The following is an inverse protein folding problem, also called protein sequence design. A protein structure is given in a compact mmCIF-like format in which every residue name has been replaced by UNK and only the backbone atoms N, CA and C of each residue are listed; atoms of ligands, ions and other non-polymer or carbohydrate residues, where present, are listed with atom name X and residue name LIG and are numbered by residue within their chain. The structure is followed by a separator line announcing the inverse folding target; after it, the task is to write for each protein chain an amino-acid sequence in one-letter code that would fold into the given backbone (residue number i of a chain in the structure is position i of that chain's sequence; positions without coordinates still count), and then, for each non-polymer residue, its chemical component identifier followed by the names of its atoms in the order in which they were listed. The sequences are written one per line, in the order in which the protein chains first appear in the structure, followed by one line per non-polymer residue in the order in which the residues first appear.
data_IF_745938307707
#
_entry.id   IF_745938307707
#
_cell.length_a   1.000
_cell.length_b   1.000
_cell.length_c   1.000
_cell.angle_alpha   90.00
_cell.angle_beta   90.00
_cell.angle_gamma   90.00
#
_symmetry.space_group_name_H-M   'P 1'
#
loop_
_entity.id
_entity.type
_entity.pdbx_description
1 polymer ?
#
# COMPACT_ATOMS: atom_id res chain seq x y z
N UNK A 1 -10.12 -23.97 -67.21
CA UNK A 1 -10.69 -23.84 -66.25
C UNK A 1 -10.90 -24.64 -64.73
N UNK A 2 -9.94 -24.92 -64.34
CA UNK A 2 -10.27 -25.92 -63.19
C UNK A 2 -9.44 -24.91 -61.86
N UNK A 3 -10.89 -24.93 -61.15
CA UNK A 3 -11.04 -23.89 -59.65
C UNK A 3 -10.63 -25.43 -58.57
N UNK A 4 -9.37 -25.63 -58.29
CA UNK A 4 -9.36 -26.25 -57.59
C UNK A 4 -9.28 -25.55 -56.06
N UNK A 5 -10.50 -25.26 -55.56
CA UNK A 5 -10.59 -24.76 -54.47
C UNK A 5 -10.60 -26.26 -53.24
N UNK A 6 -9.32 -25.73 -52.77
CA UNK A 6 -8.83 -26.23 -51.78
C UNK A 6 -9.44 -25.89 -50.61
N UNK A 7 -10.71 -27.47 -50.57
CA UNK A 7 -11.67 -27.47 -49.36
C UNK A 7 -10.66 -28.58 -48.18
N UNK A 8 -9.86 -27.69 -47.51
CA UNK A 8 -9.13 -28.37 -46.18
C UNK A 8 -10.01 -29.40 -45.51
N UNK A 9 -9.30 -30.15 -45.80
CA UNK A 9 -10.15 -31.36 -44.59
C UNK A 9 -10.39 -31.21 -43.59
N UNK A 10 -12.08 -31.42 -43.12
CA UNK A 10 -12.03 -31.04 -41.71
C UNK A 10 -11.22 -32.16 -40.81
N UNK A 11 -10.37 -32.97 -40.76
CA UNK A 11 -9.75 -33.77 -39.58
C UNK A 11 -8.55 -32.84 -39.43
N UNK A 12 -8.18 -32.15 -41.00
CA UNK A 12 -6.22 -31.05 -40.34
C UNK A 12 -7.00 -29.65 -39.61
N UNK A 13 -8.37 -28.97 -39.78
CA UNK A 13 -9.15 -27.66 -39.16
C UNK A 13 -8.90 -28.29 -37.76
N UNK A 14 -9.53 -29.12 -37.12
CA UNK A 14 -9.78 -30.01 -36.38
C UNK A 14 -8.40 -30.08 -35.50
N UNK A 15 -7.46 -30.96 -36.02
CA UNK A 15 -6.10 -31.26 -35.36
C UNK A 15 -5.27 -30.38 -35.56
N UNK A 16 -5.16 -28.87 -36.22
CA UNK A 16 -4.53 -27.90 -36.05
C UNK A 16 -5.20 -27.04 -34.88
N UNK A 17 -6.65 -26.75 -34.93
CA UNK A 17 -7.16 -26.43 -33.65
C UNK A 17 -6.78 -26.97 -32.35
N UNK A 18 -6.95 -28.41 -32.36
CA UNK A 18 -5.99 -28.85 -31.13
C UNK A 18 -4.89 -29.05 -30.74
N UNK A 19 -3.85 -28.88 -31.88
CA UNK A 19 -2.74 -28.36 -31.48
C UNK A 19 -2.18 -27.17 -31.11
N UNK A 20 -3.24 -25.98 -31.64
CA UNK A 20 -3.15 -24.61 -31.20
C UNK A 20 -3.72 -24.71 -29.60
N UNK A 21 -4.71 -25.32 -28.74
CA UNK A 21 -5.31 -25.47 -28.11
C UNK A 21 -4.42 -26.26 -26.77
N UNK A 22 -3.92 -27.29 -26.97
CA UNK A 22 -2.54 -27.84 -26.17
C UNK A 22 -1.53 -26.91 -25.90
N UNK A 23 -0.73 -26.26 -27.35
CA UNK A 23 0.46 -25.37 -27.04
C UNK A 23 0.11 -24.27 -25.94
N UNK A 24 -1.36 -23.54 -26.13
CA UNK A 24 -1.52 -22.83 -25.46
C UNK A 24 -1.65 -23.34 -23.80
N UNK A 25 -2.55 -24.64 -23.58
CA UNK A 25 -2.50 -25.00 -22.45
C UNK A 25 -1.75 -24.95 -21.64
N UNK A 26 -0.32 -25.88 -22.67
CA UNK A 26 1.00 -26.06 -22.01
C UNK A 26 1.43 -24.69 -21.75
N UNK A 27 1.55 -24.09 -22.31
CA UNK A 27 1.79 -22.18 -21.81
C UNK A 27 1.59 -21.36 -20.58
N UNK A 28 0.34 -22.17 -20.46
CA UNK A 28 -0.58 -21.81 -19.21
C UNK A 28 0.07 -22.00 -18.07
N UNK A 29 -0.24 -23.61 -18.15
CA UNK A 29 0.49 -24.40 -17.17
C UNK A 29 1.87 -24.06 -16.95
N UNK A 30 2.85 -23.74 -17.44
CA UNK A 30 4.37 -23.30 -17.30
C UNK A 30 4.07 -22.03 -16.43
N UNK A 31 3.62 -21.55 -17.12
CA UNK A 31 3.62 -19.89 -16.70
C UNK A 31 3.21 -20.00 -15.55
N UNK A 32 1.95 -20.70 -15.18
CA UNK A 32 1.49 -20.73 -13.85
C UNK A 32 2.72 -21.36 -13.09
N UNK A 33 3.30 -22.70 -13.56
CA UNK A 33 4.07 -23.42 -12.55
C UNK A 33 5.15 -22.09 -12.14
N UNK A 34 5.38 -21.34 -13.23
CA UNK A 34 6.82 -20.47 -12.83
C UNK A 34 6.87 -19.30 -12.02
N UNK A 35 4.84 -18.82 -12.03
CA UNK A 35 4.60 -18.09 -11.21
C UNK A 35 4.30 -18.58 -9.52
N UNK A 36 4.47 -19.83 -9.27
CA UNK A 36 3.82 -20.83 -7.89
C UNK A 36 5.32 -20.57 -7.81
N UNK A 37 6.21 -21.17 -8.65
CA UNK A 37 7.95 -21.14 -7.90
C UNK A 37 8.68 -20.03 -7.51
N UNK A 38 8.11 -18.89 -8.28
CA UNK A 38 8.92 -17.45 -8.17
C UNK A 38 7.83 -16.69 -6.62
N UNK A 39 6.55 -17.34 -6.69
CA UNK A 39 6.18 -16.60 -5.24
C UNK A 39 6.53 -17.43 -4.45
N UNK A 40 6.78 -18.59 -3.91
CA UNK A 40 7.56 -19.61 -3.07
C UNK A 40 8.73 -18.90 -2.86
N UNK A 41 9.87 -18.27 -3.65
CA UNK A 41 11.45 -18.28 -3.22
C UNK A 41 10.60 -16.80 -2.73
N UNK A 42 9.86 -16.27 -3.42
CA UNK A 42 9.62 -14.62 -2.91
C UNK A 42 9.21 -14.53 -1.39
N UNK A 43 8.14 -15.71 -1.36
CA UNK A 43 7.84 -15.86 0.27
C UNK A 43 9.05 -16.65 1.18
N UNK A 44 10.07 -17.14 0.59
CA UNK A 44 11.48 -17.51 1.69
C UNK A 44 12.10 -16.31 1.88
N UNK A 45 12.26 -15.58 0.76
CA UNK A 45 13.08 -14.04 0.95
C UNK A 45 12.33 -13.35 1.84
N UNK A 46 11.17 -13.13 1.47
CA UNK A 46 10.17 -11.84 2.35
C UNK A 46 11.19 -11.32 3.21
N UNK A 47 11.77 -12.16 4.19
CA UNK A 47 12.23 -11.60 5.15
C UNK A 47 13.35 -11.09 5.44
N UNK A 48 13.88 -11.03 4.21
CA UNK A 48 15.40 -9.77 4.05
C UNK A 48 14.50 -8.71 2.45
N UNK A 49 13.24 -9.34 1.73
CA UNK A 49 12.99 -8.40 1.07
C UNK A 49 12.11 -7.49 1.80
N UNK A 50 11.38 -7.89 2.70
CA UNK A 50 10.58 -6.82 3.93
C UNK A 50 11.35 -5.58 4.08
N UNK A 51 12.37 -5.77 4.66
CA UNK A 51 13.13 -4.31 5.22
C UNK A 51 13.52 -3.89 3.94
N UNK A 52 14.15 -4.33 3.12
CA UNK A 52 14.42 -3.82 1.67
C UNK A 52 13.11 -2.64 1.08
N UNK A 53 12.19 -3.26 0.96
CA UNK A 53 11.30 -2.63 0.68
C UNK A 53 10.85 -1.56 1.12
N UNK A 54 11.09 -1.27 2.53
CA UNK A 54 10.66 -0.80 3.32
C UNK A 54 11.34 0.77 3.73
N UNK A 55 12.79 0.00 4.02
CA UNK A 55 13.90 0.81 3.88
C UNK A 55 14.00 1.82 2.75
N UNK A 56 13.30 1.20 1.29
CA UNK A 56 13.48 2.22 0.38
C UNK A 56 11.97 2.92 0.00
N UNK A 57 10.81 2.95 0.57
CA UNK A 57 9.76 3.45 0.96
C UNK A 57 10.09 5.01 1.62
N UNK A 58 10.65 4.31 3.02
CA UNK A 58 11.29 5.41 4.12
C UNK A 58 12.49 6.22 3.61
N UNK A 59 13.45 5.97 2.41
CA UNK A 59 14.32 6.43 1.88
C UNK A 59 13.23 8.04 1.19
N UNK A 60 12.51 7.21 0.19
CA UNK A 60 11.98 8.15 -0.60
C UNK A 60 11.42 9.61 -0.09
N UNK A 61 10.90 9.29 1.52
CA UNK A 61 10.37 10.23 2.85
C UNK A 61 11.72 11.13 2.84
N UNK A 62 12.79 10.54 3.22
CA UNK A 62 13.59 11.32 4.12
C UNK A 62 14.86 11.59 2.92
N UNK A 63 14.73 11.35 1.78
CA UNK A 63 15.42 11.76 1.12
C UNK A 63 15.80 13.30 0.38
N UNK A 64 14.64 14.09 0.23
CA UNK A 64 14.46 15.37 0.32
C UNK A 64 15.33 16.33 1.16
N UNK A 65 14.50 16.39 2.72
CA UNK A 65 15.53 16.58 3.95
C UNK A 65 16.52 16.47 3.94
N UNK A 66 17.83 15.47 3.65
CA UNK A 66 18.72 15.15 3.73
C UNK A 66 19.61 16.08 2.48
N UNK A 67 19.17 15.75 1.27
CA UNK A 67 19.39 16.77 0.21
C UNK A 67 19.85 18.31 0.38
N UNK A 68 18.50 18.52 1.33
CA UNK A 68 18.59 19.83 1.52
C UNK A 68 19.38 19.93 2.75
N UNK A 69 19.48 19.49 3.39
CA UNK A 69 20.95 19.46 4.34
C UNK A 69 22.49 19.15 3.35
N UNK A 70 22.43 18.68 2.89
CA UNK A 70 23.70 18.66 1.83
C UNK A 70 23.70 19.78 0.62
N UNK A 71 22.67 20.37 0.94
CA UNK A 71 22.98 21.67 -0.34
C UNK A 71 23.26 22.91 0.91
N UNK A 72 23.25 22.47 1.70
CA UNK A 72 23.81 23.58 2.64
C UNK A 72 25.42 23.58 2.98
N UNK A 73 25.97 22.19 2.62
CA UNK A 73 27.05 22.14 2.96
C UNK A 73 27.59 20.98 4.11
N UNK A 74 26.78 20.20 4.56
CA UNK A 74 27.02 19.05 5.62
C UNK A 74 27.30 18.02 4.47
N UNK A 75 28.37 17.03 5.39
CA UNK A 75 28.76 15.81 4.58
C UNK A 75 27.34 14.98 4.92
N UNK A 76 27.41 14.26 3.61
CA UNK A 76 26.51 13.18 3.12
C UNK A 76 26.04 11.89 4.65
N UNK A 77 26.82 11.67 5.12
CA UNK A 77 26.79 10.50 6.29
C UNK A 77 26.43 11.61 7.52
N UNK A 78 26.50 12.48 8.44
CA UNK A 78 25.96 13.60 8.79
C UNK A 78 24.59 13.87 8.35
N UNK A 79 24.55 14.36 7.72
CA UNK A 79 23.00 14.93 6.96
C UNK A 79 21.92 13.36 7.27
N UNK A 80 22.74 12.34 6.34
CA UNK A 80 21.75 11.59 6.63
C UNK A 80 21.85 10.70 8.07
N UNK A 81 22.39 10.54 8.47
CA UNK A 81 22.61 10.18 10.52
C UNK A 81 21.44 11.10 11.20
N UNK A 82 21.20 12.51 11.19
CA UNK A 82 20.91 13.54 11.54
C UNK A 82 19.37 13.26 11.62
N UNK A 83 19.18 12.75 9.69
CA UNK A 83 17.31 12.73 9.44
C UNK A 83 17.00 11.53 9.88
N UNK A 84 17.71 10.33 10.15
CA UNK A 84 16.96 8.97 10.69
C UNK A 84 17.03 8.66 11.62
N UNK A 85 18.17 9.75 12.83
CA UNK A 85 17.99 9.75 13.94
C UNK A 85 16.60 10.71 14.53
N UNK A 86 16.56 11.82 13.77
CA UNK A 86 15.05 12.48 13.91
C UNK A 86 13.94 11.73 13.75
N UNK A 87 14.12 10.88 12.52
CA UNK A 87 12.47 10.31 12.20
C UNK A 87 12.54 9.01 13.13
N UNK A 88 13.88 8.45 13.64
CA UNK A 88 13.87 7.83 14.68
C UNK A 88 12.96 8.09 16.34
N UNK A 89 13.23 9.23 16.28
CA UNK A 89 12.86 10.18 17.32
C UNK A 89 11.84 10.16 17.40
N UNK A 90 11.04 10.85 15.84
CA UNK A 90 9.67 11.20 16.24
C UNK A 90 8.69 9.80 16.30
N UNK A 91 9.29 8.52 15.66
CA UNK A 91 8.17 7.10 15.67
C UNK A 91 8.62 6.83 17.64
N UNK A 92 9.47 6.97 17.97
CA UNK A 92 9.97 6.68 19.32
C UNK A 92 8.85 7.65 20.30
N UNK A 93 8.74 9.18 20.28
CA UNK A 93 8.03 10.01 20.37
C UNK A 93 6.32 9.64 20.18
N UNK A 94 5.99 9.28 19.02
CA UNK A 94 4.83 9.06 19.09
C UNK A 94 4.45 7.58 19.91
N UNK A 95 5.41 6.49 20.15
CA UNK A 95 5.00 5.08 20.55
C UNK A 95 4.61 5.49 22.16
N UNK A 96 6.14 6.30 22.95
CA UNK A 96 6.11 7.07 23.75
C UNK A 96 4.58 7.79 24.75
N UNK A 97 3.90 8.87 23.82
CA UNK A 97 2.83 9.25 23.84
C UNK A 97 1.40 8.20 23.64
N UNK A 98 1.50 7.12 22.60
CA UNK A 98 0.37 6.16 22.64
C UNK A 98 0.65 5.10 23.68
N UNK A 99 1.54 4.66 24.40
CA UNK A 99 1.56 3.46 24.86
C UNK A 99 0.62 4.21 26.00
N UNK A 100 0.81 5.00 27.21
CA UNK A 100 0.02 5.68 28.44
C UNK A 100 -1.58 5.26 28.49
N UNK A 101 -1.88 6.20 27.05
CA UNK A 101 -3.29 6.01 26.42
C UNK A 101 -3.59 5.05 26.19
N UNK A 102 -3.43 4.40 25.24
CA UNK A 102 -3.59 3.07 25.25
C UNK A 102 -3.75 1.96 26.48
N UNK A 103 -2.75 1.81 26.99
CA UNK A 103 -2.54 1.02 28.44
C UNK A 103 -3.56 1.44 29.38
N UNK A 104 -3.71 2.59 29.75
CA UNK A 104 -4.76 3.44 30.95
C UNK A 104 -5.93 3.28 30.12
N UNK A 105 -6.49 3.14 29.11
CA UNK A 105 -7.84 2.94 28.50
C UNK A 105 -8.27 1.79 28.02
N UNK A 106 -7.47 0.65 28.17
CA UNK A 106 -8.02 -0.73 27.65
C UNK A 106 -8.97 -1.45 28.46
N UNK A 107 -8.91 -1.26 29.86
CA UNK A 107 -10.44 -1.52 30.76
C UNK A 107 -11.96 -0.70 30.48
N UNK A 108 -11.56 0.06 29.79
CA UNK A 108 -12.72 1.47 29.41
C UNK A 108 -12.59 0.94 28.25
N UNK A 109 -12.20 0.60 27.24
CA UNK A 109 -12.85 0.22 25.96
C UNK A 109 -13.58 -1.18 26.24
N UNK A 110 -12.90 -1.95 27.16
CA UNK A 110 -13.33 -3.59 27.18
C UNK A 110 -14.64 -3.35 27.72
N UNK A 111 -15.38 -2.69 29.08
CA UNK A 111 -15.91 -2.45 29.61
C UNK A 111 -17.20 -1.16 28.52
N UNK A 112 -16.96 -0.51 27.99
CA UNK A 112 -17.55 -0.03 27.02
C UNK A 112 -18.08 -0.59 25.74
N UNK A 113 -17.17 -1.19 25.51
CA UNK A 113 -17.58 -2.10 24.50
C UNK A 113 -18.74 -3.05 24.45
N UNK A 114 -18.38 -3.69 26.11
CA UNK A 114 -20.19 -4.52 26.27
C UNK A 114 -20.80 -3.90 26.47
N UNK A 115 -20.95 -2.49 27.22
CA UNK A 115 -21.87 -1.82 27.11
C UNK A 115 -22.51 -1.22 25.71
N UNK A 116 -21.70 -0.84 24.92
CA UNK A 116 -22.03 -0.37 24.03
C UNK A 116 -22.91 -1.69 22.79
N UNK A 117 -22.22 -2.89 23.22
CA UNK A 117 -23.04 -3.72 22.49
C UNK A 117 -24.37 -4.06 23.06
N UNK A 118 -24.70 -3.87 24.41
CA UNK A 118 -25.79 -3.71 24.94
C UNK A 118 -27.09 -3.14 24.64
N UNK A 119 -26.31 -1.62 24.47
CA UNK A 119 -27.36 -0.50 23.63
C UNK A 119 -27.56 -0.69 22.48
N UNK A 120 -27.04 -1.28 21.98
CA UNK A 120 -26.89 -1.32 20.22
C UNK A 120 -27.80 -2.63 20.07
N UNK A 121 -27.81 -4.00 21.23
CA UNK A 121 -29.22 -4.62 21.61
C UNK A 121 -30.47 -4.31 21.88
N UNK A 122 -30.53 -3.40 22.50
CA UNK A 122 -31.58 -2.94 23.09
C UNK A 122 -32.46 -2.09 21.97
N UNK A 123 -31.54 -1.23 21.62
CA UNK A 123 -32.14 -0.59 20.06
C UNK A 123 -32.59 -1.53 18.90
N UNK A 124 -31.98 -2.68 19.09
CA UNK A 124 -32.44 -3.21 18.02
C UNK A 124 -33.53 -4.30 18.24
N UNK A 125 -33.91 -4.56 19.72
CA UNK A 125 -34.32 -5.67 20.07
C UNK A 125 -36.34 -4.08 20.77
N UNK A 126 -35.63 -3.06 21.01
CA UNK A 126 -37.05 -2.61 21.56
C UNK A 126 -37.33 -1.16 20.34
N UNK A 127 -36.19 -1.27 19.56
CA UNK A 127 -36.15 0.03 18.55
C UNK A 127 -37.00 -0.14 17.26
N UNK A 128 -37.40 0.83 16.52
CA UNK A 128 -38.11 0.97 15.55
C UNK A 128 -38.31 -0.54 14.30
N UNK A 129 -37.04 -1.35 14.42
CA UNK A 129 -36.71 -2.64 13.66
C UNK A 129 -37.41 -3.84 14.51
N UNK A 130 -37.55 -3.77 15.50
CA UNK A 130 -37.94 -5.70 16.49
C UNK A 130 -37.61 -6.56 15.71
N UNK A 131 -36.61 -6.96 15.30
CA UNK A 131 -35.76 -7.89 15.04
C UNK A 131 -35.79 -8.97 15.73
N UNK A 132 -36.15 -10.33 15.72
CA UNK A 132 -35.94 -11.28 16.20
C UNK A 132 -34.45 -11.59 17.15
N UNK A 133 -34.81 -11.96 18.46
CA UNK A 133 -34.19 -12.14 19.54
C UNK A 133 -33.22 -13.11 19.24
N UNK A 134 -33.35 -14.10 18.31
CA UNK A 134 -32.28 -15.25 18.34
C UNK A 134 -31.08 -15.41 17.47
N UNK A 135 -30.92 -14.08 16.63
CA UNK A 135 -29.74 -13.91 15.71
C UNK A 135 -29.08 -12.95 16.31
N UNK A 136 -29.68 -12.03 16.48
CA UNK A 136 -28.83 -10.67 17.06
C UNK A 136 -28.17 -11.71 18.44
N UNK A 137 -28.59 -11.76 19.21
CA UNK A 137 -27.93 -12.30 20.54
C UNK A 137 -26.77 -12.97 20.18
N UNK A 138 -27.36 -14.32 19.26
CA UNK A 138 -25.90 -14.90 18.62
C UNK A 138 -25.00 -14.36 18.47
N UNK A 139 -25.14 -13.23 17.19
CA UNK A 139 -24.01 -12.62 16.94
C UNK A 139 -23.23 -11.39 17.70
N UNK A 140 -24.07 -10.76 18.57
CA UNK A 140 -23.98 -10.25 19.70
C UNK A 140 -22.47 -10.61 20.77
N UNK A 141 -23.25 -11.81 20.98
CA UNK A 141 -22.11 -12.62 22.20
C UNK A 141 -21.13 -13.55 20.80
N UNK A 142 -21.16 -13.71 19.98
CA UNK A 142 -19.96 -13.69 19.10
C UNK A 142 -18.55 -12.67 18.78
N UNK A 143 -19.41 -11.36 19.09
CA UNK A 143 -18.68 -10.21 18.95
C UNK A 143 -18.23 -9.98 20.60
N UNK A 144 -19.26 -9.64 21.75
CA UNK A 144 -18.49 -9.90 23.03
C UNK A 144 -16.97 -10.72 23.34
N UNK A 145 -17.15 -11.92 22.73
CA UNK A 145 -16.10 -13.13 23.04
C UNK A 145 -14.96 -12.55 22.18
N UNK A 146 -15.22 -11.87 20.79
CA UNK A 146 -14.05 -11.90 20.18
C UNK A 146 -13.53 -10.00 20.59
N UNK A 147 -14.41 -9.47 21.56
CA UNK A 147 -13.52 -8.33 21.80
C UNK A 147 -12.80 -8.80 23.36
N UNK A 148 -13.28 -9.35 24.16
CA UNK A 148 -12.89 -9.92 25.57
C UNK A 148 -11.38 -10.52 25.15
N UNK A 149 -11.55 -11.71 24.32
CA UNK A 149 -10.30 -12.14 23.71
C UNK A 149 -9.39 -11.08 23.33
N UNK A 150 -9.81 -10.21 22.40
CA UNK A 150 -8.67 -9.76 21.93
C UNK A 150 -8.11 -8.27 22.64
N UNK A 151 -8.71 -7.92 23.90
CA UNK A 151 -8.23 -6.88 24.84
C UNK A 151 -7.44 -7.99 25.72
N UNK A 152 -7.85 -9.79 25.58
CA UNK A 152 -6.95 -9.77 26.51
C UNK A 152 -5.61 -10.69 26.16
N UNK A 153 -5.91 -10.29 24.74
CA UNK A 153 -4.77 -10.71 24.18
C UNK A 153 -4.13 -9.49 24.12
N UNK A 154 -4.35 -8.31 23.67
CA UNK A 154 -3.68 -7.01 24.18
C UNK A 154 -2.85 -6.84 25.08
N UNK A 155 -3.91 -7.31 26.50
CA UNK A 155 -3.60 -6.96 27.73
C UNK A 155 -1.94 -7.82 27.62
N UNK A 156 -2.29 -9.47 27.74
CA UNK A 156 -1.44 -10.34 28.07
C UNK A 156 -0.30 -10.21 26.80
N UNK A 157 -0.79 -10.05 25.74
CA UNK A 157 0.62 -9.77 24.33
C UNK A 157 1.50 -8.45 24.49
N UNK A 158 1.10 -7.78 25.58
CA UNK A 158 2.53 -6.64 25.83
C UNK A 158 3.53 -7.64 26.89
N UNK A 159 3.10 -7.96 27.34
CA UNK A 159 3.90 -8.96 28.06
C UNK A 159 4.64 -10.79 27.99
N UNK A 160 3.95 -11.00 27.03
CA UNK A 160 3.92 -12.45 26.51
C UNK A 160 4.93 -12.58 24.89
N UNK A 161 5.36 -11.32 24.43
CA UNK A 161 6.36 -11.63 23.48
C UNK A 161 7.28 -11.27 23.14
N UNK A 162 8.23 -11.39 24.19
CA UNK A 162 9.96 -11.29 24.07
C UNK A 162 10.60 -11.29 22.46
N UNK A 163 9.95 -12.63 21.85
CA UNK A 163 10.23 -12.84 20.67
C UNK A 163 9.88 -12.09 19.42
N UNK A 164 8.27 -11.84 19.69
CA UNK A 164 8.23 -11.14 18.75
C UNK A 164 8.43 -9.01 18.57
N UNK A 165 8.92 -8.76 19.89
CA UNK A 165 9.23 -7.24 20.32
C UNK A 165 10.68 -6.94 19.62
N UNK A 166 11.73 -8.93 19.82
CA UNK A 166 13.06 -8.83 19.20
C UNK A 166 12.98 -8.82 17.69
N UNK A 167 12.33 -9.35 17.43
CA UNK A 167 11.64 -9.59 15.94
C UNK A 167 11.44 -8.19 14.91
N UNK A 168 10.77 -7.74 15.87
CA UNK A 168 10.31 -5.92 15.52
C UNK A 168 11.49 -5.18 15.63
N UNK A 169 12.23 -5.21 16.70
CA UNK A 169 13.27 -3.80 16.88
C UNK A 169 14.49 -4.51 16.05
N UNK A 170 14.75 -5.65 15.83
CA UNK A 170 15.65 -6.22 14.85
C UNK A 170 15.12 -5.66 13.40
N UNK A 171 13.97 -6.20 12.93
CA UNK A 171 13.50 -5.65 11.46
C UNK A 171 13.79 -3.75 11.30
N UNK A 172 12.96 -3.05 12.37
CA UNK A 172 13.26 -1.84 12.90
C UNK A 172 14.54 -1.36 12.38
N UNK A 173 15.34 -1.83 13.29
CA UNK A 173 17.37 -1.94 13.03
C UNK A 173 17.56 -2.24 11.44
N UNK A 174 17.23 -2.83 11.37
CA UNK A 174 17.67 -3.32 9.90
C UNK A 174 17.14 -2.11 8.60
N UNK A 175 15.95 -1.79 8.81
CA UNK A 175 15.19 -0.92 7.83
C UNK A 175 15.81 0.45 8.09
N UNK A 176 16.11 0.92 9.58
CA UNK A 176 16.89 2.13 9.36
C UNK A 176 18.19 2.29 9.01
N UNK A 177 18.90 1.26 9.16
CA UNK A 177 20.43 1.07 8.31
C UNK A 177 20.10 0.80 7.11
N UNK A 178 19.40 0.05 6.40
CA UNK A 178 19.22 0.29 5.05
C UNK A 178 19.17 1.64 4.63
N UNK A 179 17.79 2.25 5.28
CA UNK A 179 17.78 3.49 4.91
C UNK A 179 18.64 4.70 4.81
N UNK A 180 19.81 4.71 5.91
CA UNK A 180 20.62 5.98 6.09
C UNK A 180 22.00 5.15 5.01
N UNK A 181 21.70 3.77 4.56
CA UNK A 181 22.84 3.58 3.49
C UNK A 181 22.55 4.62 2.00
N UNK A 182 21.04 3.68 2.04
CA UNK A 182 20.06 4.18 0.77
C UNK A 182 20.34 5.73 0.74
N UNK A 183 19.88 6.33 1.70
CA UNK A 183 19.74 8.11 1.35
C UNK A 183 21.13 8.43 1.41
N UNK A 184 22.24 7.98 2.06
CA UNK A 184 23.71 8.64 2.19
C UNK A 184 24.14 7.85 0.79
N UNK A 185 24.41 7.09 0.70
CA UNK A 185 25.10 5.96 -0.57
C UNK A 185 24.17 5.99 -2.00
N UNK A 186 22.59 6.51 -2.12
CA UNK A 186 22.32 6.63 -3.41
C UNK A 186 23.12 7.18 -4.40
N UNK A 187 23.40 8.24 -4.55
CA UNK A 187 24.25 8.83 -5.50
C UNK A 187 25.08 8.24 -6.32
N UNK A 188 25.64 6.73 -5.22
CA UNK A 188 26.41 6.12 -5.75
C UNK A 188 26.19 5.05 -6.43
N UNK A 189 24.71 4.86 -6.67
CA UNK A 189 24.33 3.34 -7.32
C UNK A 189 24.10 3.94 -8.91
N UNK A 190 24.33 5.12 -9.69
CA UNK A 190 24.03 5.22 -11.10
C UNK A 190 25.18 5.07 -11.65
N UNK A 191 26.70 5.09 -11.12
CA UNK A 191 27.86 5.00 -11.78
C UNK A 191 28.33 3.24 -11.30
N UNK A 192 27.99 2.87 -10.08
CA UNK A 192 28.24 1.28 -10.03
C UNK A 192 27.14 0.52 -11.07
N UNK A 193 25.82 0.67 -11.46
CA UNK A 193 25.31 -0.03 -12.09
C UNK A 193 25.21 0.33 -13.71
N UNK A 194 26.52 1.36 -14.23
CA UNK A 194 26.68 1.07 -14.96
C UNK A 194 28.42 0.55 -15.48
N UNK A 195 29.09 0.48 -14.66
CA UNK A 195 29.83 -0.23 -14.12
C UNK A 195 30.10 -1.38 -14.51
N UNK A 196 28.43 -2.21 -13.88
CA UNK A 196 27.80 -3.50 -13.95
C UNK A 196 27.91 -4.54 -14.72
N UNK A 197 27.09 -3.69 -15.88
CA UNK A 197 25.67 -3.86 -17.02
C UNK A 197 26.42 -3.72 -18.13
N UNK A 198 27.52 -2.80 -18.27
CA UNK A 198 28.46 -2.00 -19.34
C UNK A 198 27.78 -0.95 -20.08
N UNK A 199 27.77 0.11 -21.13
CA UNK A 199 27.33 0.87 -21.34
C UNK A 199 25.82 1.04 -21.49
N UNK A 200 25.67 -0.09 -22.53
CA UNK A 200 23.72 -0.38 -22.94
C UNK A 200 23.20 -0.53 -22.02
N UNK A 201 23.16 -2.09 -20.94
CA UNK A 201 22.85 -2.13 -19.97
C UNK A 201 22.64 -1.50 -18.60
N UNK A 202 23.87 -0.69 -18.61
CA UNK A 202 24.04 0.09 -17.51
C UNK A 202 23.46 0.97 -17.50
N UNK A 203 22.85 1.98 -18.60
CA UNK A 203 21.98 2.96 -18.96
C UNK A 203 20.66 2.77 -18.51
N UNK A 204 20.06 1.54 -19.04
CA UNK A 204 18.91 1.28 -19.04
C UNK A 204 18.31 0.25 -17.45
N UNK A 205 19.31 0.22 -16.88
CA UNK A 205 19.26 -0.10 -15.09
C UNK A 205 19.06 1.07 -14.77
N UNK A 206 20.16 2.11 -14.75
CA UNK A 206 19.54 3.45 -14.20
C UNK A 206 18.52 4.25 -14.37
N UNK A 207 17.98 4.02 -15.98
CA UNK A 207 16.67 4.69 -16.50
C UNK A 207 15.73 3.89 -15.75
N UNK A 208 15.48 3.01 -15.42
CA UNK A 208 14.60 2.27 -15.24
C UNK A 208 14.42 2.57 -13.50
N UNK A 209 15.35 2.04 -12.43
CA UNK A 209 15.54 2.95 -11.44
C UNK A 209 15.07 4.13 -10.80
N UNK A 210 16.06 5.24 -11.66
CA UNK A 210 15.19 6.21 -11.60
C UNK A 210 13.90 7.00 -11.73
N UNK A 211 13.42 6.13 -13.04
CA UNK A 211 11.65 6.13 -13.08
C UNK A 211 10.81 5.28 -11.74
N UNK A 212 11.40 4.61 -11.57
CA UNK A 212 10.72 3.65 -10.63
C UNK A 212 10.81 4.74 -9.15
N UNK A 213 12.42 5.12 -8.82
CA UNK A 213 12.48 5.78 -7.59
C UNK A 213 11.56 7.00 -7.47
N UNK A 214 11.45 7.81 -8.58
CA UNK A 214 10.67 8.89 -8.84
C UNK A 214 8.91 9.10 -8.80
N UNK A 215 9.13 7.54 -9.45
CA UNK A 215 7.59 7.40 -9.13
C UNK A 215 6.75 6.90 -7.70
N UNK A 216 7.53 5.92 -7.01
CA UNK A 216 7.66 5.44 -5.33
C UNK A 216 7.83 6.65 -4.74
N UNK A 217 9.08 7.62 -4.94
CA UNK A 217 8.72 9.06 -4.23
C UNK A 217 7.75 10.22 -3.95
N UNK A 218 7.39 10.25 -5.17
CA UNK A 218 6.43 11.05 -5.73
C UNK A 218 5.16 10.24 -4.99
N UNK A 219 4.67 8.94 -5.15
CA UNK A 219 3.33 8.39 -4.57
C UNK A 219 3.77 8.70 -2.91
N UNK A 220 4.38 8.26 -2.29
CA UNK A 220 4.84 7.54 -0.79
C UNK A 220 4.60 9.25 -0.18
N UNK A 221 5.28 10.84 -0.89
CA UNK A 221 5.70 12.10 -0.43
C UNK A 221 4.39 12.24 -0.84
N UNK A 222 2.80 11.83 -1.32
CA UNK A 222 1.84 12.27 -1.95
C UNK A 222 0.94 11.61 -0.80
N UNK A 223 1.11 10.13 -0.95
CA UNK A 223 0.17 9.71 0.45
C UNK A 223 0.45 9.75 1.63
N UNK A 224 1.92 10.17 2.31
CA UNK A 224 2.25 10.83 3.09
C UNK A 224 1.43 12.17 3.63
N UNK A 225 1.23 12.86 2.57
CA UNK A 225 0.68 14.29 3.10
C UNK A 225 -0.87 13.96 3.40
N UNK A 226 -1.47 13.15 2.60
CA UNK A 226 -3.30 12.71 2.48
C UNK A 226 -3.37 12.31 4.02
N UNK A 227 -2.63 11.27 4.04
CA UNK A 227 -2.64 10.45 5.40
C UNK A 227 -2.47 11.53 6.60
N UNK A 228 -1.60 12.48 6.22
CA UNK A 228 -1.63 13.37 7.75
C UNK A 228 -2.56 14.48 7.51
N UNK A 229 -3.29 14.91 6.59
CA UNK A 229 -4.02 15.60 6.67
C UNK A 229 -5.41 15.40 7.12
N UNK A 230 -6.07 13.72 6.73
CA UNK A 230 -6.90 12.73 6.88
C UNK A 230 -7.00 12.54 8.60
N UNK A 231 -5.74 12.19 9.26
CA UNK A 231 -4.96 11.89 10.56
C UNK A 231 -5.75 13.25 11.44
N UNK A 232 -5.09 14.06 11.12
CA UNK A 232 -5.14 15.68 11.53
C UNK A 232 -6.93 16.36 11.59
N UNK A 233 -7.25 15.89 10.63
CA UNK A 233 -8.93 16.65 10.77
C UNK A 233 -9.76 15.62 11.51
N UNK A 234 -9.70 14.21 11.20
CA UNK A 234 -10.37 13.01 11.76
C UNK A 234 -9.79 13.62 13.54
N UNK A 235 -9.09 13.43 13.44
CA UNK A 235 -8.48 13.34 14.78
C UNK A 235 -8.75 14.84 15.67
N UNK A 236 -8.39 15.42 15.05
CA UNK A 236 -9.22 17.21 15.57
C UNK A 236 -10.62 16.76 15.79
N UNK A 237 -11.59 16.39 15.13
CA UNK A 237 -12.21 16.21 15.03
C UNK A 237 -13.21 15.55 16.20
N UNK A 238 -12.41 13.93 16.36
CA UNK A 238 -12.61 13.00 17.25
C UNK A 238 -12.12 13.73 18.94
N UNK A 239 -11.38 14.66 19.29
CA UNK A 239 -10.87 15.61 20.22
C UNK A 239 -11.81 16.58 20.52
N UNK A 240 -12.28 17.29 19.65
CA UNK A 240 -13.71 18.26 20.03
C UNK A 240 -14.87 17.20 19.97
N UNK A 241 -15.03 16.51 19.92
CA UNK A 241 -16.13 15.15 20.29
C UNK A 241 -16.07 14.84 21.58
N UNK A 242 -14.67 14.80 22.40
CA UNK A 242 -14.28 13.98 23.31
C UNK A 242 -14.44 12.71 23.41
N UNK A 243 -13.87 12.14 22.79
CA UNK A 243 -13.54 10.40 22.25
C UNK A 243 -11.92 10.07 22.77
N UNK A 244 -12.25 9.50 23.63
CA UNK A 244 -11.08 9.26 25.16
C UNK A 244 -9.78 8.61 23.71
N UNK A 245 -9.93 7.69 23.03
CA UNK A 245 -8.69 7.43 22.14
C UNK A 245 -8.35 8.27 20.55
N UNK A 246 -9.15 9.35 20.49
CA UNK A 246 -8.89 10.52 19.49
C UNK A 246 -7.30 10.14 19.36
N UNK A 247 -6.21 10.51 19.86
CA UNK A 247 -5.00 10.80 19.50
C UNK A 247 -4.66 9.02 18.95
N UNK A 248 -4.43 7.86 19.32
CA UNK A 248 -4.34 6.58 19.02
C UNK A 248 -5.03 6.64 17.63
N UNK A 249 -6.25 6.58 17.36
CA UNK A 249 -7.32 6.85 16.24
C UNK A 249 -6.69 7.61 15.05
N UNK A 250 -6.44 8.73 15.19
CA UNK A 250 -5.93 9.40 14.47
C UNK A 250 -4.47 9.11 13.91
N UNK A 251 -3.38 8.79 14.51
CA UNK A 251 -1.99 7.66 14.21
C UNK A 251 -2.69 6.40 13.52
N UNK A 252 -3.18 6.09 13.91
CA UNK A 252 -4.01 4.34 13.63
C UNK A 252 -4.82 4.98 11.73
N UNK A 253 -5.88 5.90 11.80
CA UNK A 253 -5.88 6.46 10.45
C UNK A 253 -4.84 6.85 9.49
N UNK A 254 -3.63 7.63 10.19
CA UNK A 254 -2.59 7.53 9.34
C UNK A 254 -1.59 6.73 8.82
N UNK A 255 -1.46 5.56 9.54
CA UNK A 255 -0.87 4.27 8.38
C UNK A 255 -1.74 3.61 7.58
N UNK A 256 -3.29 3.22 8.85
CA UNK A 256 -4.43 2.93 7.37
C UNK A 256 -4.33 3.26 6.53
N UNK A 257 -3.92 4.79 5.86
CA UNK A 257 -4.52 5.68 4.65
C UNK A 257 -3.42 5.51 3.72
N UNK A 258 -2.51 4.40 3.73
CA UNK A 258 -1.15 3.53 2.65
C UNK A 258 -1.52 2.66 2.10
N UNK A 259 -2.77 1.65 2.88
CA UNK A 259 -3.81 0.75 2.72
C UNK A 259 -4.77 1.04 1.73
N UNK A 260 -4.56 1.66 0.15
CA UNK A 260 -6.29 2.22 -0.43
C UNK A 260 -7.41 1.53 -0.18
N UNK A 261 -8.71 2.70 0.34
CA UNK A 261 -9.69 1.90 0.65
C UNK A 261 -10.12 0.92 1.87
N UNK A 262 -9.16 0.44 1.89
CA UNK A 262 -9.44 -0.88 2.93
C UNK A 262 -8.63 -0.47 4.57
N UNK A 263 -8.03 0.68 4.22
CA UNK A 263 -7.32 1.51 5.45
C UNK A 263 -8.24 2.84 6.30
N UNK A 264 -8.83 3.46 5.07
CA UNK A 264 -9.88 4.32 5.41
C UNK A 264 -11.45 3.94 5.86
N UNK A 265 -11.59 2.80 5.69
CA UNK A 265 -12.81 1.63 6.19
C UNK A 265 -12.92 1.25 7.09
N UNK A 266 -11.22 1.01 7.72
CA UNK A 266 -11.24 0.18 9.07
C UNK A 266 -11.29 1.17 9.94
N UNK A 267 -10.11 2.11 9.40
CA UNK A 267 -9.86 3.04 10.21
C UNK A 267 -11.30 3.99 10.88
N UNK A 268 -11.78 4.63 9.66
CA UNK A 268 -13.34 5.73 9.73
C UNK A 268 -13.97 4.77 10.84
N UNK A 269 -14.34 3.20 10.37
CA UNK A 269 -15.38 2.14 11.08
C UNK A 269 -14.85 1.76 12.35
N UNK A 270 -13.91 1.96 12.79
CA UNK A 270 -12.99 1.80 14.43
C UNK A 270 -13.61 3.24 15.21
N UNK A 271 -12.91 4.29 14.09
CA UNK A 271 -13.39 5.60 14.84
C UNK A 271 -14.57 5.65 15.60
N UNK A 272 -15.55 5.20 14.31
CA UNK A 272 -17.13 5.87 14.67
C UNK A 272 -17.72 4.69 16.04
N UNK A 273 -17.17 3.54 15.79
CA UNK A 273 -17.56 1.84 16.80
C UNK A 273 -16.80 2.18 18.22
N UNK A 274 -15.76 3.09 18.52
CA UNK A 274 -15.21 3.35 19.73
C UNK A 274 -15.93 4.77 20.21
N UNK A 275 -16.60 5.98 19.11
CA UNK A 275 -17.42 6.57 19.85
C UNK A 275 -18.61 6.26 20.39
N UNK A 276 -19.36 4.91 19.24
CA UNK A 276 -20.55 4.79 19.97
C UNK A 276 -20.40 4.07 21.55
N UNK A 277 -19.42 3.51 21.04
CA UNK A 277 -19.00 2.61 22.77
C UNK A 277 -18.49 3.55 23.85
N UNK A 278 -17.47 4.84 23.83
CA UNK A 278 -17.08 5.24 24.61
C UNK A 278 -18.28 6.72 24.65
N UNK A 279 -18.70 6.82 24.12
CA UNK A 279 -19.64 8.37 24.21
C UNK A 279 -21.15 7.94 23.89
N UNK A 280 -21.94 8.84 22.83
CA UNK A 280 -23.33 8.63 22.23
C UNK A 280 -23.23 8.35 21.00
N UNK A 281 -24.52 7.91 20.76
CA UNK A 281 -25.05 7.91 19.76
C UNK A 281 -24.65 9.01 18.20
N UNK A 282 -24.94 10.25 18.92
CA UNK A 282 -25.10 11.40 18.61
C UNK A 282 -23.72 11.86 18.19
N UNK A 283 -22.95 11.53 18.67
CA UNK A 283 -21.39 11.87 18.93
C UNK A 283 -20.66 10.82 17.89
N UNK A 284 -21.40 9.50 18.03
CA UNK A 284 -20.84 8.32 16.72
C UNK A 284 -21.48 9.08 15.31
N UNK A 285 -22.38 9.41 15.04
CA UNK A 285 -23.22 10.11 14.08
C UNK A 285 -22.21 11.22 13.57
N UNK A 286 -21.85 12.31 14.55
CA UNK A 286 -21.10 13.03 14.31
C UNK A 286 -19.71 13.04 13.61
N UNK A 287 -19.03 12.17 14.44
CA UNK A 287 -17.56 11.13 13.82
C UNK A 287 -17.76 10.42 12.46
N UNK A 288 -19.00 9.95 12.01
CA UNK A 288 -19.32 9.18 11.25
C UNK A 288 -19.29 10.58 9.89
N UNK A 289 -20.10 11.31 10.39
CA UNK A 289 -20.27 12.52 8.85
C UNK A 289 -18.67 13.19 8.70
N UNK A 290 -17.97 13.19 9.93
CA UNK A 290 -16.38 13.88 9.96
C UNK A 290 -15.85 13.15 8.86
N UNK A 291 -15.80 11.82 9.39
CA UNK A 291 -14.87 10.71 8.77
C UNK A 291 -15.42 10.83 7.48
N UNK A 292 -16.71 10.65 6.66
CA UNK A 292 -17.32 10.59 5.28
C UNK A 292 -16.82 11.98 4.71
N UNK A 293 -16.81 13.17 5.19
CA UNK A 293 -16.63 14.63 4.47
C UNK A 293 -15.10 14.90 4.68
N UNK A 294 -14.06 14.02 5.08
CA UNK A 294 -12.71 13.81 4.70
C UNK A 294 -12.76 12.57 3.65
N UNK A 295 -13.31 11.66 3.45
CA UNK A 295 -13.27 10.45 2.29
C UNK A 295 -13.63 11.54 1.43
N UNK A 296 -14.80 11.98 1.16
CA UNK A 296 -15.34 12.73 -0.27
C UNK A 296 -14.46 14.17 -0.31
N UNK A 297 -13.72 14.73 0.72
CA UNK A 297 -12.36 15.80 0.50
C UNK A 297 -11.04 15.34 -0.03
N UNK A 298 -11.12 14.07 0.90
CA UNK A 298 -9.62 13.06 -0.26
C UNK A 298 -9.99 12.33 -1.32
N UNK A 299 -11.15 12.15 -1.82
CA UNK A 299 -11.61 11.67 -3.15
C UNK A 299 -11.72 12.74 -4.27
N UNK A 300 -12.27 14.22 -3.81
CA UNK A 300 -12.73 14.67 -4.67
C UNK A 300 -11.61 16.08 -4.79
N UNK A 301 -10.83 16.11 -4.00
CA UNK A 301 -10.03 17.28 -3.59
C UNK A 301 -8.96 17.05 -3.73
N UNK A 302 -8.04 16.51 -2.53
CA UNK A 302 -6.76 16.12 -2.39
C UNK A 302 -6.37 15.58 -3.40
N UNK A 303 -7.53 13.92 -3.57
CA UNK A 303 -6.30 12.82 -4.63
C UNK A 303 -6.27 13.62 -5.99
N UNK A 304 -7.37 14.24 -7.18
CA UNK A 304 -6.72 15.17 -8.34
C UNK A 304 -5.52 16.05 -7.83
N UNK A 305 -5.56 16.85 -6.74
CA UNK A 305 -4.84 18.27 -6.52
C UNK A 305 -3.66 17.53 -6.25
N UNK A 306 -3.69 16.60 -5.36
CA UNK A 306 -1.78 16.18 -4.90
C UNK A 306 -1.39 14.57 -5.88
N UNK A 307 -2.22 14.06 -6.49
CA UNK A 307 -1.74 12.79 -7.58
C UNK A 307 -1.15 12.98 -8.67
N UNK A 308 -1.84 14.17 -8.76
CA UNK A 308 -2.22 14.56 -10.52
C UNK A 308 -2.03 13.78 -11.34
N UNK A 309 -0.63 13.77 -12.49
CA UNK A 309 -0.43 12.94 -13.62
C UNK A 309 0.53 11.36 -13.26
N UNK A 310 0.87 11.59 -11.83
CA UNK A 310 1.79 10.45 -11.33
C UNK A 310 1.93 8.85 -11.28
N UNK A 311 0.09 8.48 -10.83
CA UNK A 311 0.08 7.03 -11.25
C UNK A 311 -1.21 6.92 -11.78
N UNK A 312 -0.69 6.52 -13.58
CA UNK A 312 -2.17 5.99 -13.81
C UNK A 312 -1.82 4.50 -14.10
N UNK A 313 -2.29 4.02 -12.70
CA UNK A 313 -2.99 2.85 -12.11
C UNK A 313 -4.31 2.85 -12.18
N UNK A 314 -4.69 1.76 -13.05
CA UNK A 314 -6.34 1.48 -13.36
C UNK A 314 -6.47 0.83 -11.48
N UNK A 315 -7.77 1.43 -11.11
CA UNK A 315 -8.61 1.33 -9.53
C UNK A 315 -8.32 -0.15 -9.31
N UNK A 316 -8.91 -1.06 -10.62
CA UNK A 316 -9.00 -2.28 -10.38
C UNK A 316 -7.41 -3.37 -10.03
N UNK A 317 -6.40 -2.63 -10.37
CA UNK A 317 -4.77 -3.28 -10.66
C UNK A 317 -4.89 -2.80 -8.83
N UNK A 318 -4.89 -1.36 -8.59
CA UNK A 318 -5.21 -1.61 -7.19
C UNK A 318 -5.58 -2.39 -6.39
N UNK A 319 -6.87 -2.74 -6.15
CA UNK A 319 -7.69 -3.39 -5.82
C UNK A 319 -7.23 -4.47 -5.49
N UNK A 320 -6.67 -5.39 -6.80
CA UNK A 320 -6.47 -6.70 -6.94
C UNK A 320 -4.85 -7.00 -6.56
N UNK A 321 -4.18 -6.06 -6.34
CA UNK A 321 -2.91 -6.12 -5.70
C UNK A 321 -2.89 -6.11 -4.16
N UNK A 322 -3.52 -5.12 -3.93
CA UNK A 322 -3.61 -4.62 -2.15
C UNK A 322 -4.61 -6.25 -1.68
N UNK A 323 -5.35 -6.85 -2.20
CA UNK A 323 -6.24 -8.38 -2.18
C UNK A 323 -5.02 -9.08 -2.34
N UNK A 324 -4.33 -9.02 -3.40
CA UNK A 324 -2.87 -10.69 -3.50
C UNK A 324 -2.26 -10.28 -2.57
N UNK A 325 -2.00 -8.70 -2.14
CA UNK A 325 -0.76 -8.70 -1.24
C UNK A 325 -0.75 -9.20 -0.19
N UNK A 326 -2.01 -8.85 0.40
CA UNK A 326 -2.73 -8.74 1.55
C UNK A 326 -2.93 -10.40 1.87
N UNK A 327 -3.40 -11.04 0.87
CA UNK A 327 -3.48 -12.74 0.64
C UNK A 327 -2.38 -13.60 1.47
N UNK A 328 -1.27 -12.78 0.55
CA UNK A 328 0.46 -13.41 0.47
C UNK A 328 0.84 -13.66 1.74
N UNK A 329 0.90 -12.40 2.09
CA UNK A 329 1.92 -11.67 2.76
C UNK A 329 1.31 -10.63 4.13
N UNK A 330 -0.27 -11.01 4.35
CA UNK A 330 -1.31 -10.03 5.37
C UNK A 330 -0.73 -8.56 4.78
N UNK A 331 -0.81 -7.62 6.24
CA UNK A 331 -1.35 -6.35 6.40
C UNK A 331 0.71 -5.99 5.62
N UNK A 332 1.14 -6.27 5.59
CA UNK A 332 2.79 -5.88 5.49
C UNK A 332 2.55 -5.79 3.77
N UNK A 333 1.88 -7.10 3.42
CA UNK A 333 1.50 -7.48 2.06
C UNK A 333 0.69 -6.34 1.38
N UNK A 334 -0.43 -6.10 1.77
CA UNK A 334 -1.59 -5.04 1.43
C UNK A 334 -1.02 -3.52 1.63
N UNK A 335 -0.02 -3.15 2.62
CA UNK A 335 0.65 -2.05 2.61
C UNK A 335 1.46 -1.93 1.90
N UNK A 336 2.13 -3.18 0.93
CA UNK A 336 3.65 -2.65 -0.08
C UNK A 336 2.73 -2.93 -1.46
N UNK A 337 1.51 -3.07 -1.37
CA UNK A 337 0.94 -4.11 -2.66
C UNK A 337 0.88 -2.39 -3.57
N UNK A 338 0.46 -1.26 -3.23
CA UNK A 338 0.52 -0.40 -4.36
C UNK A 338 1.66 0.28 -5.22
N UNK A 339 2.93 0.39 -3.90
CA UNK A 339 4.34 0.21 -4.11
C UNK A 339 4.88 -0.75 -5.40
N UNK A 340 5.03 -1.88 -5.29
CA UNK A 340 4.94 -2.92 -6.04
C UNK A 340 4.65 -2.55 -7.02
N UNK A 341 3.10 -2.75 -7.44
CA UNK A 341 2.16 -2.76 -8.62
C UNK A 341 2.73 -1.19 -9.48
N UNK A 342 2.86 -0.47 -8.88
CA UNK A 342 3.72 1.46 -9.57
C UNK A 342 4.69 0.56 -10.01
N UNK A 343 5.52 0.55 -9.43
CA UNK A 343 7.08 0.06 -9.86
C UNK A 343 6.79 -0.53 -11.17
N UNK A 344 6.01 -2.45 -11.16
CA UNK A 344 6.34 -2.88 -11.65
C UNK A 344 5.25 -2.48 -12.99
N UNK A 345 4.63 -1.54 -13.23
CA UNK A 345 3.50 -0.82 -14.28
C UNK A 345 5.00 0.74 -15.14
N UNK A 346 5.40 0.88 -13.98
CA UNK A 346 6.40 1.44 -14.66
C UNK A 346 7.58 0.90 -15.33
N UNK A 347 8.48 0.06 -14.92
CA UNK A 347 9.64 -0.95 -15.60
C UNK A 347 8.66 -1.24 -17.16
N UNK A 348 7.07 -2.03 -17.07
CA UNK A 348 6.26 -2.34 -18.27
C UNK A 348 6.46 -1.09 -19.51
N UNK A 349 5.88 0.20 -18.54
CA UNK A 349 5.97 1.37 -19.32
C UNK A 349 6.68 1.29 -20.47
N UNK A 350 7.88 1.37 -19.70
CA UNK A 350 9.66 1.59 -20.07
C UNK A 350 10.35 0.83 -21.23
N UNK A 351 9.54 -0.76 -21.12
CA UNK A 351 9.56 -1.53 -21.93
C UNK A 351 9.06 -1.31 -22.90
N UNK A 352 7.72 -1.10 -23.09
CA UNK A 352 6.98 -0.95 -24.00
C UNK A 352 7.26 0.58 -25.03
N UNK A 353 7.62 1.58 -24.24
CA UNK A 353 8.28 2.34 -25.15
C UNK A 353 9.13 2.39 -26.27
N UNK A 354 9.79 1.22 -25.31
CA UNK A 354 11.73 1.47 -25.96
C UNK A 354 11.02 0.01 -27.24
N UNK A 355 10.29 -0.49 -27.41
CA UNK A 355 9.71 -1.36 -28.39
C UNK A 355 8.82 -0.21 -29.41
N UNK A 356 8.09 0.78 -28.80
CA UNK A 356 7.28 1.46 -29.53
C UNK A 356 8.45 2.17 -30.44
N UNK A 357 9.88 2.99 -29.86
CA UNK A 357 10.50 3.65 -30.39
C UNK A 357 11.59 2.90 -31.45
N UNK A 358 11.63 1.65 -31.09
CA UNK A 358 12.51 0.66 -32.33
C UNK A 358 11.41 0.40 -33.54
N UNK A 359 10.39 -0.30 -33.40
CA UNK A 359 9.33 -0.23 -34.39
C UNK A 359 9.12 1.10 -34.87
N UNK A 360 9.29 2.08 -34.96
CA UNK A 360 8.57 3.78 -35.32
C UNK A 360 10.35 3.94 -35.94
N UNK A 361 11.57 3.38 -35.76
CA UNK A 361 12.86 3.39 -36.12
C UNK A 361 13.19 2.74 -37.25
N UNK A 362 12.53 1.63 -37.76
CA UNK A 362 12.67 0.54 -38.48
C UNK A 362 11.30 0.31 -39.59
N UNK A 363 10.67 1.46 -39.26
CA UNK A 363 9.49 2.13 -39.95
C UNK A 363 10.20 2.70 -41.56
N UNK A 364 9.51 1.71 -42.74
CA UNK A 364 10.01 2.51 -44.24
C UNK A 364 9.62 4.04 -44.36
N UNK A 365 10.92 4.73 -44.21
CA UNK A 365 10.35 6.27 -44.81
C UNK A 365 9.26 6.07 -45.94
N UNK A 366 8.17 6.45 -45.62
CA UNK A 366 7.44 6.60 -46.95
C UNK A 366 8.02 7.51 -47.66
N UNK A 367 8.42 7.55 -48.80
CA UNK A 367 9.49 8.37 -49.77
C UNK A 367 8.71 9.32 -50.41
N UNK A 368 8.73 10.41 -49.60
CA UNK A 368 7.99 12.03 -50.02
C UNK A 368 8.35 12.45 -51.53
N UNK A 369 8.87 11.60 -52.65
CA UNK A 369 8.67 11.72 -54.13
C UNK A 369 7.45 11.39 -54.55
N UNK A 370 6.40 12.48 -54.30
CA UNK A 370 5.40 12.45 -55.53
C UNK A 370 4.76 14.19 -55.01
N UNK A 371 5.52 14.75 -55.68
CA UNK A 371 5.44 16.42 -55.50
C UNK A 371 6.25 17.24 -56.21
N UNK A 372 6.96 16.79 -56.76
CA UNK A 372 7.99 17.82 -58.54
C UNK A 372 7.54 17.13 -60.11
N UNK A 373 6.26 17.29 -60.62
CA UNK A 373 5.70 17.07 -61.89
C UNK A 373 5.53 18.80 -62.42
N UNK A 374 5.89 19.74 -62.44
CA UNK A 374 5.69 20.44 -63.25
C UNK A 374 5.51 20.52 -64.96
N UNK A 375 4.35 20.41 -65.34
CA UNK A 375 3.77 20.39 -66.93
C UNK A 375 2.72 21.35 -66.73
#
# INVERSE_FOLDING_TARGET
MNENKNVRDRAVVIDDAFAGMLRWGIRIVVIAAAAVVIGWIIGKAWIVLFPVAMALIVSTVLAPPVTWLRKKGWPSSLAAAVVVLGFLGIVVGIIAILTPQVAGQSSQIATGASEGLQKVRDWLTDGPLALSNGQITQAISALQDRIESSASAIGSGVFSTIGAATSAIVNLILVLMLTFYFVKDGHKFTPWAQNLGGRRAGDHTVEIFERVWNTLGGFIRTQSLVALIDAVIIGTGMVIVGVPLAIPLAVLTFFAAYIPIVGAFVSGALAVLVTLVTNSPKDALIVLIIVVAVQQLEGNVLSPWLQGKNMNLHATVVLLSVTGGGTLFGITGAFLAVPVAASAAEILRYINERIDNEVSANAPREDSHAADDPS
#
